data_IF_935099592942
#
_entry.id   IF_935099592942
#
_cell.length_a   1.000
_cell.length_b   1.000
_cell.length_c   1.000
_cell.angle_alpha   90.00
_cell.angle_beta   90.00
_cell.angle_gamma   90.00
#
_symmetry.space_group_name_H-M   'P 1'
#
loop_
_entity.id
_entity.type
_entity.pdbx_description
1 polymer ?
#
# COMPACT_ATOMS: atom_id res chain seq x y z
N UNK A 1 30.86 34.97 9.69
CA UNK A 1 31.09 33.52 10.89
C UNK A 1 30.01 32.90 10.67
N UNK A 2 30.22 31.44 9.73
CA UNK A 2 29.32 30.66 9.76
C UNK A 2 29.53 29.84 10.85
N UNK A 3 27.88 30.07 11.21
CA UNK A 3 27.88 28.69 12.90
C UNK A 3 27.99 27.11 12.11
N UNK A 4 28.57 26.59 12.67
CA UNK A 4 28.90 24.97 12.27
C UNK A 4 27.71 24.45 13.56
N UNK A 5 26.76 24.06 12.52
CA UNK A 5 26.09 22.93 13.24
C UNK A 5 26.33 21.74 13.97
N UNK A 6 26.06 21.39 15.45
CA UNK A 6 26.98 20.05 15.38
C UNK A 6 26.36 18.66 14.94
N UNK A 7 27.06 18.24 15.12
CA UNK A 7 27.26 16.66 14.46
C UNK A 7 25.32 16.56 15.30
N UNK A 8 25.13 16.52 16.81
CA UNK A 8 24.34 16.52 17.21
C UNK A 8 22.52 16.99 16.24
N UNK A 9 22.66 18.39 16.18
CA UNK A 9 21.65 18.91 15.47
C UNK A 9 21.28 18.17 14.32
N UNK A 10 22.21 18.13 13.38
CA UNK A 10 22.32 17.42 12.42
C UNK A 10 22.18 15.59 12.44
N UNK A 11 21.72 15.11 13.82
CA UNK A 11 21.59 13.55 13.29
C UNK A 11 19.83 14.18 14.44
N UNK A 12 19.74 15.23 14.99
CA UNK A 12 18.47 15.34 15.22
C UNK A 12 17.17 15.81 14.44
N UNK A 13 17.98 16.47 12.89
CA UNK A 13 16.85 16.69 11.65
C UNK A 13 17.33 15.42 11.12
N UNK A 14 18.08 14.62 11.00
CA UNK A 14 17.53 13.06 10.27
C UNK A 14 16.48 12.17 11.41
N UNK A 15 16.65 12.21 12.96
CA UNK A 15 15.21 11.85 13.18
C UNK A 15 13.84 11.79 12.61
N UNK A 16 13.38 10.88 12.69
CA UNK A 16 11.71 10.62 12.22
C UNK A 16 11.16 11.78 12.50
N UNK A 17 10.87 11.96 14.07
CA UNK A 17 10.27 12.74 14.53
C UNK A 17 9.94 14.46 13.83
N UNK A 18 11.16 14.67 12.84
CA UNK A 18 11.50 15.97 12.95
C UNK A 18 11.18 16.29 11.12
N UNK A 19 10.34 14.84 10.89
CA UNK A 19 9.82 15.14 9.09
C UNK A 19 8.72 16.35 9.12
N UNK A 20 8.64 16.87 8.26
CA UNK A 20 7.52 17.39 7.85
C UNK A 20 6.33 16.55 7.65
N UNK A 21 5.35 16.96 7.59
CA UNK A 21 3.93 16.06 7.90
C UNK A 21 3.73 15.49 6.32
N UNK A 22 4.36 16.59 5.24
CA UNK A 22 4.33 16.23 4.06
C UNK A 22 5.51 15.33 3.55
N UNK A 23 6.23 14.97 3.90
CA UNK A 23 7.31 14.38 3.84
C UNK A 23 6.96 12.62 4.12
N UNK A 24 6.26 13.07 5.19
CA UNK A 24 5.77 12.13 5.73
C UNK A 24 4.44 10.88 5.19
N UNK A 25 3.86 11.69 5.00
CA UNK A 25 2.68 11.50 4.06
C UNK A 25 3.09 10.93 2.46
N UNK A 26 4.02 11.52 2.26
CA UNK A 26 4.54 11.24 0.60
C UNK A 26 6.00 9.13 0.47
N UNK A 27 6.61 9.31 1.90
CA UNK A 27 7.14 8.21 2.06
C UNK A 27 6.40 7.41 2.35
N UNK A 28 4.93 7.41 2.99
CA UNK A 28 3.77 6.66 3.27
C UNK A 28 3.18 6.22 2.12
N UNK A 29 2.66 7.61 1.26
CA UNK A 29 2.15 6.80 0.13
C UNK A 29 2.85 6.08 -0.94
N UNK A 30 4.58 6.46 -1.15
CA UNK A 30 4.94 5.49 -2.03
C UNK A 30 5.29 4.04 -1.42
N UNK A 31 5.35 3.73 -0.32
CA UNK A 31 5.06 2.35 0.06
C UNK A 31 3.84 1.67 -0.08
N UNK A 32 2.74 2.64 0.07
CA UNK A 32 1.51 1.91 -0.27
C UNK A 32 1.25 1.83 -1.46
N UNK A 33 1.57 3.05 -2.69
CA UNK A 33 1.75 2.53 -3.70
C UNK A 33 2.21 1.31 -4.47
N UNK A 34 3.90 1.13 -3.90
CA UNK A 34 4.37 -0.06 -3.92
C UNK A 34 3.70 -1.07 -3.80
N UNK A 35 3.52 -1.62 -2.49
CA UNK A 35 2.69 -2.76 -2.40
C UNK A 35 1.69 -2.93 -3.30
N UNK A 36 0.87 -2.20 -3.43
CA UNK A 36 -0.72 -2.33 -4.28
C UNK A 36 -0.46 -2.36 -5.71
N UNK A 37 0.88 -2.09 -6.03
CA UNK A 37 1.31 -2.15 -7.80
C UNK A 37 2.03 -3.71 -7.76
N UNK A 38 2.79 -4.58 -6.41
CA UNK A 38 3.13 -5.67 -6.58
C UNK A 38 1.96 -6.48 -6.03
N UNK A 39 0.65 -6.35 -5.76
CA UNK A 39 -0.60 -7.41 -5.30
C UNK A 39 -0.89 -7.17 -6.72
N UNK A 40 -1.15 -5.90 -7.63
CA UNK A 40 -1.77 -6.17 -8.92
C UNK A 40 -0.69 -7.36 -9.86
N UNK A 41 0.37 -7.31 -9.48
CA UNK A 41 1.05 -8.11 -10.67
C UNK A 41 1.08 -9.04 -9.97
N UNK A 42 0.85 -9.76 -8.76
CA UNK A 42 0.47 -11.20 -8.38
C UNK A 42 -0.59 -11.37 -8.80
N UNK A 43 -1.73 -10.37 -8.67
CA UNK A 43 -3.30 -10.87 -9.36
C UNK A 43 -3.54 -11.32 -10.73
N UNK A 44 -2.34 -10.26 -11.73
CA UNK A 44 -2.53 -10.93 -13.15
C UNK A 44 -1.80 -12.11 -13.41
N UNK A 45 -0.78 -12.91 -12.64
CA UNK A 45 0.19 -13.42 -12.65
C UNK A 45 -0.42 -14.67 -12.56
N UNK A 46 -1.28 -14.85 -11.51
CA UNK A 46 -2.04 -16.40 -11.17
C UNK A 46 -3.27 -16.26 -11.64
N UNK A 47 -3.98 -15.56 -11.55
CA UNK A 47 -5.39 -15.53 -11.96
C UNK A 47 -5.65 -15.43 -13.78
N UNK A 48 -6.88 -15.50 -14.09
CA UNK A 48 -7.49 -15.34 -15.43
C UNK A 48 -8.17 -14.04 -15.57
N UNK A 49 -8.32 -13.45 -17.24
CA UNK A 49 -8.36 -11.99 -16.82
C UNK A 49 -9.45 -11.41 -16.33
N UNK A 50 -10.87 -12.87 -16.39
CA UNK A 50 -12.00 -11.94 -15.79
C UNK A 50 -11.86 -11.99 -14.34
N UNK A 51 -11.18 -13.09 -13.48
CA UNK A 51 -11.06 -13.08 -12.08
C UNK A 51 -9.96 -12.10 -11.49
N UNK A 52 -9.10 -12.05 -12.43
CA UNK A 52 -8.20 -11.05 -12.19
C UNK A 52 -8.87 -8.75 -12.43
N UNK A 53 -9.10 -8.70 -13.46
CA UNK A 53 -10.45 -7.76 -13.25
C UNK A 53 -11.41 -7.52 -12.12
N UNK A 54 -12.01 -8.61 -12.04
CA UNK A 54 -13.31 -8.27 -10.83
C UNK A 54 -12.77 -7.84 -9.16
N UNK A 55 -11.21 -9.07 -8.98
CA UNK A 55 -10.58 -9.02 -7.61
C UNK A 55 -9.75 -7.34 -7.73
N UNK A 56 -9.10 -6.92 -8.76
CA UNK A 56 -8.99 -5.68 -8.43
C UNK A 56 -9.74 -4.71 -8.52
N UNK A 57 -11.15 -4.39 -8.96
CA UNK A 57 -12.23 -3.70 -9.46
C UNK A 57 -12.66 -3.69 -7.23
N UNK A 58 -12.61 -5.05 -6.71
CA UNK A 58 -13.21 -5.32 -5.42
C UNK A 58 -11.70 -4.74 -4.48
N UNK A 59 -10.87 -4.37 -5.01
CA UNK A 59 -9.83 -3.72 -4.26
C UNK A 59 -10.02 -1.99 -3.80
N UNK A 60 -10.19 -1.88 -5.17
CA UNK A 60 -10.47 -0.45 -5.51
C UNK A 60 -11.39 -0.15 -4.76
N UNK A 61 -12.21 -1.14 -4.60
CA UNK A 61 -14.20 -0.08 -4.04
C UNK A 61 -13.84 -0.37 -2.35
N UNK A 62 -13.12 -0.99 -1.89
CA UNK A 62 -12.76 -1.41 -0.20
C UNK A 62 -11.56 -0.48 -0.14
N UNK A 63 -10.96 0.29 -0.80
CA UNK A 63 -9.83 1.69 -0.29
C UNK A 63 -11.30 2.75 -0.10
N UNK A 64 -11.86 2.79 -0.90
CA UNK A 64 -13.49 3.83 -1.24
C UNK A 64 -14.11 4.01 0.30
N UNK A 65 -14.47 2.83 0.51
CA UNK A 65 -15.47 2.59 1.91
C UNK A 65 -14.71 1.74 2.39
N UNK A 66 -14.95 1.78 3.84
CA UNK A 66 -14.54 0.61 5.10
C UNK A 66 -15.48 -0.68 5.04
N UNK A 67 -16.49 -0.66 4.65
CA UNK A 67 -17.51 -1.33 4.29
C UNK A 67 -16.89 -2.44 3.60
N UNK A 68 -16.56 -2.14 2.86
CA UNK A 68 -16.13 -3.15 1.51
C UNK A 68 -14.93 -3.40 1.19
N UNK A 69 -14.07 -3.39 2.48
CA UNK A 69 -12.95 -4.50 2.91
C UNK A 69 -13.11 -5.89 2.76
N UNK A 70 -14.14 -6.20 3.79
CA UNK A 70 -15.04 -7.49 3.99
C UNK A 70 -15.82 -8.18 2.60
N UNK A 71 -16.09 -7.55 1.93
CA UNK A 71 -16.52 -7.73 0.08
C UNK A 71 -14.80 -8.46 -0.56
N UNK A 72 -14.32 -7.41 -0.33
CA UNK A 72 -12.87 -8.00 -0.62
C UNK A 72 -12.20 -8.86 -0.32
N UNK A 73 -11.75 -9.33 1.20
CA UNK A 73 -11.85 -10.53 1.72
C UNK A 73 -12.37 -11.43 1.35
N UNK A 74 -14.04 -11.76 1.56
CA UNK A 74 -14.82 -12.39 0.52
C UNK A 74 -14.56 -13.44 -0.37
N UNK A 75 -14.14 -12.43 -1.70
CA UNK A 75 -14.04 -12.64 -3.01
C UNK A 75 -12.68 -13.51 -2.87
N UNK A 76 -11.82 -12.82 -2.45
CA UNK A 76 -10.76 -13.92 -1.88
C UNK A 76 -10.36 -15.34 -1.46
N UNK A 77 -11.90 -15.17 -0.72
CA UNK A 77 -12.20 -16.58 0.45
C UNK A 77 -13.06 -17.56 -0.68
N UNK A 78 -13.60 -16.90 -1.47
CA UNK A 78 -14.29 -18.19 -2.68
C UNK A 78 -13.61 -18.24 -4.07
N UNK A 79 -12.24 -16.77 -4.39
CA UNK A 79 -11.28 -17.79 -5.47
C UNK A 79 -10.70 -18.84 -4.81
N UNK A 80 -10.17 -19.15 -3.80
CA UNK A 80 -9.64 -19.79 -3.06
C UNK A 80 -10.25 -21.53 -2.64
N UNK A 81 -11.74 -20.94 -3.18
CA UNK A 81 -12.36 -22.70 -2.87
C UNK A 81 -12.61 -23.23 -4.07
N UNK A 82 -12.58 -22.17 -5.23
CA UNK A 82 -12.55 -22.38 -6.86
C UNK A 82 -11.59 -23.61 -7.24
N UNK A 83 -10.06 -22.77 -6.41
CA UNK A 83 -8.92 -23.55 -7.15
C UNK A 83 -8.72 -24.58 -6.14
N UNK A 84 -9.32 -24.99 -4.92
CA UNK A 84 -9.50 -26.05 -4.77
C UNK A 84 -10.17 -27.26 -5.30
N UNK A 85 -11.06 -27.34 -5.84
CA UNK A 85 -12.51 -27.86 -6.28
C UNK A 85 -11.31 -28.40 -8.02
#
# INVERSE_FOLDING_TARGET
MTARRTFLQELEDISPANRLVPDRIDTQASHAFAAVEKLYRQIDQNLNEDDAADLKKRFLNSLREPIDKRKFERGVENLRRKMNE
#
